data_IF_972458785015
#
_entry.id   IF_972458785015
#
_cell.length_a   1.000
_cell.length_b   1.000
_cell.length_c   1.000
_cell.angle_alpha   90.00
_cell.angle_beta   90.00
_cell.angle_gamma   90.00
#
_symmetry.space_group_name_H-M   'P 1'
#
loop_
_entity.id
_entity.type
_entity.pdbx_description
1 polymer ?
#
# COMPACT_ATOMS: atom_id res chain seq x y z
N UNK A 1 -15.24 4.49 -7.99
CA UNK A 1 -13.92 5.09 -7.76
C UNK A 1 -13.05 3.95 -6.36
N UNK A 2 -12.74 3.24 -7.26
CA UNK A 2 -12.74 1.42 -6.47
C UNK A 2 -10.70 2.12 -6.02
N UNK A 3 -10.72 1.59 -4.05
CA UNK A 3 -9.49 1.47 -3.81
C UNK A 3 -8.52 0.22 -3.23
N UNK A 4 -7.55 0.42 -3.25
CA UNK A 4 -6.69 -0.79 -3.00
C UNK A 4 -5.54 -0.23 -2.02
N UNK A 5 -5.68 -1.17 -0.45
CA UNK A 5 -4.74 -1.09 0.41
C UNK A 5 -3.78 -2.04 0.09
N UNK A 6 -2.43 -1.85 0.67
CA UNK A 6 -1.26 -2.14 0.91
C UNK A 6 -0.82 -2.24 2.16
N UNK A 7 -1.01 -3.14 3.08
CA UNK A 7 -0.45 -3.54 4.26
C UNK A 7 0.91 -4.13 3.59
N UNK A 8 2.30 -3.51 4.94
CA UNK A 8 3.24 -3.22 4.30
C UNK A 8 4.18 -3.53 6.07
N UNK A 9 4.67 -5.07 5.96
CA UNK A 9 5.17 -5.15 7.32
C UNK A 9 6.48 -5.93 6.95
N UNK A 10 7.26 -5.76 8.28
CA UNK A 10 8.51 -6.81 8.04
C UNK A 10 8.45 -8.07 7.41
N UNK A 11 7.18 -9.01 7.93
CA UNK A 11 7.01 -10.06 7.10
C UNK A 11 6.62 -10.54 5.89
N UNK A 12 5.96 -8.84 5.41
CA UNK A 12 5.66 -9.05 4.06
C UNK A 12 4.47 -8.11 3.80
N UNK A 13 3.93 -8.34 2.41
CA UNK A 13 3.56 -7.22 2.42
C UNK A 13 1.88 -8.05 1.39
N UNK A 14 0.82 -7.56 1.91
CA UNK A 14 -0.09 -8.13 1.87
C UNK A 14 -1.11 -6.61 0.66
N UNK A 15 -2.17 -7.12 -0.11
CA UNK A 15 -2.46 -5.78 -1.17
C UNK A 15 -4.94 -6.58 -0.45
N UNK A 16 -5.20 -5.47 -0.43
CA UNK A 16 -6.66 -5.20 -0.09
C UNK A 16 -7.35 -4.72 -0.90
N UNK A 17 -7.93 -5.00 -1.69
CA UNK A 17 -9.42 -4.79 -2.48
C UNK A 17 -10.27 -3.62 -2.27
N UNK A 18 -9.89 -2.72 -0.97
CA UNK A 18 -10.53 -1.82 -0.31
C UNK A 18 -9.76 -0.72 0.40
N UNK A 19 -10.52 0.22 0.84
CA UNK A 19 -9.61 1.51 1.38
C UNK A 19 -9.59 0.65 2.95
N UNK A 20 -8.58 0.68 3.82
CA UNK A 20 -8.46 0.21 5.09
C UNK A 20 -8.99 1.80 6.07
N UNK A 21 -9.92 1.52 7.22
CA UNK A 21 -9.63 2.22 8.23
C UNK A 21 -8.99 1.72 9.56
N UNK A 22 -7.76 2.59 9.42
CA UNK A 22 -7.02 2.45 10.80
C UNK A 22 -7.84 2.59 12.07
N UNK A 23 -8.90 3.18 12.50
CA UNK A 23 -9.59 3.50 13.52
C UNK A 23 -10.68 2.49 13.51
N UNK A 24 -11.07 2.12 12.39
CA UNK A 24 -11.86 0.84 12.65
C UNK A 24 -11.56 -0.86 12.34
N UNK A 25 -10.56 -0.50 11.45
CA UNK A 25 -10.04 -2.04 11.02
C UNK A 25 -8.52 -2.74 12.04
N UNK A 26 -8.57 -3.39 12.62
CA UNK A 26 -7.84 -3.92 14.22
C UNK A 26 -6.70 -4.57 13.13
N UNK A 27 -7.05 -4.72 11.86
CA UNK A 27 -5.75 -5.33 10.80
C UNK A 27 -4.47 -4.10 10.40
N UNK A 28 -4.92 -3.18 10.46
CA UNK A 28 -4.37 -1.73 10.27
C UNK A 28 -4.23 -0.77 11.45
N UNK A 29 -4.23 -0.74 12.31
CA UNK A 29 -4.57 -0.07 13.84
C UNK A 29 -2.99 -0.05 14.37
N UNK A 30 -2.30 -0.75 14.37
CA UNK A 30 -0.92 -0.90 14.85
C UNK A 30 0.07 -0.68 12.76
N UNK A 31 -0.92 0.15 12.31
CA UNK A 31 -0.26 0.59 10.78
C UNK A 31 -0.27 2.36 10.45
N UNK A 32 0.60 2.52 9.87
CA UNK A 32 0.24 3.65 9.39
C UNK A 32 0.70 4.33 8.06
N UNK A 33 -0.47 5.02 7.60
CA UNK A 33 -0.73 5.75 6.54
C UNK A 33 0.85 6.27 5.62
N UNK A 34 1.44 5.88 5.06
CA UNK A 34 2.99 6.57 4.91
C UNK A 34 2.60 6.96 3.00
N UNK A 35 2.03 6.33 2.29
CA UNK A 35 1.76 7.23 1.15
C UNK A 35 0.31 6.92 0.49
N UNK A 36 -0.18 7.65 -0.09
CA UNK A 36 -1.23 7.33 -1.37
C UNK A 36 -0.88 7.91 -2.51
N UNK A 37 -1.55 7.01 -3.59
CA UNK A 37 -1.56 7.62 -5.21
C UNK A 37 -2.60 6.80 -6.19
N UNK A 38 -2.57 7.97 -6.64
CA UNK A 38 -3.67 7.79 -7.57
C UNK A 38 -3.15 7.58 -9.30
N UNK A 39 -3.54 7.05 -9.99
CA UNK A 39 -3.17 7.17 -11.53
C UNK A 39 -4.08 8.18 -12.24
N UNK A 40 -2.86 9.08 -12.95
CA UNK A 40 -4.28 10.00 -13.56
C UNK A 40 -4.88 9.33 -14.68
N UNK A 41 -4.38 8.45 -15.34
CA UNK A 41 -5.31 7.48 -16.07
C UNK A 41 -5.92 6.07 -15.70
N UNK A 42 -6.33 5.89 -14.11
CA UNK A 42 -7.05 5.01 -13.26
C UNK A 42 -7.94 5.47 -12.19
N UNK A 43 -9.00 5.35 -12.00
CA UNK A 43 -9.85 5.76 -10.97
C UNK A 43 -9.66 4.68 -9.79
N UNK A 44 -8.76 4.05 -9.61
CA UNK A 44 -7.48 3.10 -8.57
C UNK A 44 -7.07 3.85 -7.93
N UNK A 45 -7.71 4.22 -6.86
CA UNK A 45 -6.55 4.64 -6.03
C UNK A 45 -6.08 4.14 -4.79
N UNK A 46 -4.59 3.92 -4.30
CA UNK A 46 -3.89 2.94 -3.97
C UNK A 46 -3.55 3.97 -2.11
N UNK A 47 -3.94 3.18 -1.27
CA UNK A 47 -3.00 3.36 0.14
C UNK A 47 -1.82 2.70 0.80
N UNK A 48 -0.75 2.86 1.09
CA UNK A 48 0.42 1.93 1.52
C UNK A 48 0.32 2.65 3.31
N UNK A 49 -0.08 1.34 3.65
CA UNK A 49 0.35 1.20 5.43
C UNK A 49 1.59 0.69 5.63
N UNK A 50 2.35 1.05 6.19
CA UNK A 50 3.51 0.29 6.77
C UNK A 50 3.58 0.85 8.96
N UNK A 51 4.41 -0.50 9.12
CA UNK A 51 4.03 -0.70 10.54
C UNK A 51 5.13 0.65 10.83
N UNK A 52 5.08 0.95 11.85
CA UNK A 52 6.06 1.90 12.78
C UNK A 52 7.47 1.53 12.53
N UNK A 53 8.03 0.08 12.50
CA UNK A 53 9.05 -0.24 12.57
C UNK A 53 10.00 -0.21 11.23
N UNK A 54 8.84 -0.31 9.91
CA UNK A 54 9.77 0.18 8.87
C UNK A 54 9.80 1.50 8.64
N UNK A 55 10.96 2.42 8.13
CA UNK A 55 11.10 3.90 7.51
C UNK A 55 9.86 3.70 6.48
N UNK A 56 10.07 5.06 6.22
CA UNK A 56 8.87 5.30 4.52
C UNK A 56 9.77 4.43 3.36
N UNK A 57 11.03 4.97 3.42
CA UNK A 57 11.96 4.46 2.16
C UNK A 57 11.95 2.75 2.08
N UNK A 58 12.40 2.00 3.04
CA UNK A 58 12.00 0.47 3.47
C UNK A 58 10.60 -0.17 2.88
N UNK A 59 9.52 0.38 3.39
CA UNK A 59 8.53 0.09 3.18
C UNK A 59 7.78 0.48 1.61
N UNK A 60 8.28 1.63 1.11
CA UNK A 60 8.12 1.78 -0.86
C UNK A 60 9.15 1.07 -1.60
N UNK A 61 10.49 0.31 -0.91
CA UNK A 61 11.36 -0.54 -1.69
C UNK A 61 10.10 -1.78 -1.45
N UNK A 62 10.17 -1.83 -0.50
CA UNK A 62 9.21 -3.56 -0.15
C UNK A 62 7.56 -3.23 -0.66
N UNK A 63 7.37 -2.25 -1.48
CA UNK A 63 5.87 -2.50 -2.55
C UNK A 63 6.09 -2.38 -3.05
N UNK A 64 7.17 -1.73 -3.85
CA UNK A 64 7.91 -1.99 -5.09
C UNK A 64 8.19 -3.44 -5.39
N UNK A 65 9.12 -4.43 -4.58
CA UNK A 65 9.56 -5.61 -4.71
C UNK A 65 8.14 -6.41 -4.51
N UNK A 66 7.13 -6.34 -4.00
CA UNK A 66 5.98 -6.65 -3.73
C UNK A 66 5.03 -6.81 -5.40
N UNK A 67 5.00 -5.41 -6.17
CA UNK A 67 4.66 -5.37 -7.15
C UNK A 67 5.32 -6.02 -8.69
N UNK A 68 6.70 -6.51 -8.48
CA UNK A 68 7.88 -6.98 -9.25
C UNK A 68 7.20 -8.89 -9.47
N UNK A 69 7.05 -9.05 -8.00
CA UNK A 69 6.56 -10.10 -8.01
C UNK A 69 4.97 -10.52 -8.48
N UNK A 70 3.92 -9.64 -7.99
CA UNK A 70 2.47 -9.84 -8.35
C UNK A 70 2.41 -9.55 -9.42
N UNK A 71 3.12 -8.73 -10.36
CA UNK A 71 2.78 -8.25 -11.63
C UNK A 71 1.14 -7.41 -11.86
N UNK A 72 0.66 -6.69 -10.28
CA UNK A 72 -0.16 -6.01 -9.99
C UNK A 72 -1.12 -5.25 -11.39
N UNK A 73 -2.31 -5.96 -11.75
CA UNK A 73 -2.42 -4.54 -13.59
C UNK A 73 -2.93 -3.02 -13.06
N UNK A 74 -3.08 -3.46 -11.36
CA UNK A 74 -3.46 -1.70 -11.35
C UNK A 74 -2.87 -0.92 -10.51
N UNK A 75 -1.00 -1.49 -10.79
CA UNK A 75 0.01 -0.73 -10.30
C UNK A 75 -0.29 0.74 -10.20
N UNK A 76 0.20 1.49 -9.12
CA UNK A 76 -0.11 2.96 -9.74
C UNK A 76 1.12 3.20 -10.32
N UNK A 77 2.47 2.86 -10.11
CA UNK A 77 3.72 3.09 -10.26
C UNK A 77 4.30 4.40 -9.47
N UNK A 78 5.91 3.94 -8.88
CA UNK A 78 6.32 5.03 -8.68
C UNK A 78 6.54 6.20 -9.74
N UNK A 79 6.51 7.41 -9.38
CA UNK A 79 7.10 8.18 -10.40
C UNK A 79 8.15 8.75 -9.55
N UNK A 80 9.71 8.74 -9.66
CA UNK A 80 10.76 9.62 -9.52
C UNK A 80 10.28 10.77 -9.22
#
# INVERSE_FOLDING_TARGET
>A
MSSISLIISPLGVESIDALLDPERDTRVNAYRLIHEQQRPDSDVRWFFFAKADLSKSEAMTRAQQWYEASRHPDWPGFRH
#
